data_IF_864350977346
#
_entry.id   IF_864350977346
#
_cell.length_a   1.000
_cell.length_b   1.000
_cell.length_c   1.000
_cell.angle_alpha   90.00
_cell.angle_beta   90.00
_cell.angle_gamma   90.00
#
_symmetry.space_group_name_H-M   'P 1'
#
loop_
_entity.id
_entity.type
_entity.pdbx_description
1 polymer ?
#
# COMPACT_ATOMS: atom_id res chain seq x y z
N UNK A 1 -5.83 -11.06 17.81
CA UNK A 1 -4.89 -9.44 18.43
C UNK A 1 -5.12 -8.08 17.08
N UNK A 2 -5.65 -7.06 17.62
CA UNK A 2 -6.32 -5.83 16.61
C UNK A 2 -4.88 -5.13 16.80
N UNK A 3 -4.68 -4.86 14.91
CA UNK A 3 -3.69 -3.99 14.83
C UNK A 3 -2.98 -2.80 15.77
N UNK A 4 -4.58 -1.88 15.99
CA UNK A 4 -3.62 -0.94 17.14
C UNK A 4 -3.68 -0.83 18.29
N UNK A 5 -4.13 -2.78 19.13
CA UNK A 5 -3.28 -2.99 20.50
C UNK A 5 -1.54 -3.06 20.26
N UNK A 6 -1.18 -3.79 18.78
CA UNK A 6 0.11 -4.28 18.58
C UNK A 6 0.76 -2.56 18.36
N UNK A 7 0.35 -1.62 17.78
CA UNK A 7 1.00 -0.72 17.82
C UNK A 7 0.80 0.40 19.06
N UNK A 8 0.16 0.23 19.60
CA UNK A 8 -0.02 0.68 21.51
C UNK A 8 -0.83 2.29 20.82
N UNK A 9 -1.65 1.91 20.21
CA UNK A 9 -2.16 3.57 19.22
C UNK A 9 -3.57 4.09 20.19
N UNK A 10 -2.56 5.24 20.60
CA UNK A 10 -3.68 6.19 21.59
C UNK A 10 -4.47 7.18 21.02
N UNK A 11 -3.78 7.73 19.75
CA UNK A 11 -4.18 8.86 18.75
C UNK A 11 -4.65 8.32 17.15
N UNK A 12 -6.07 7.96 17.20
CA UNK A 12 -6.56 7.79 15.59
C UNK A 12 -5.91 8.66 14.49
N UNK A 13 -5.53 9.83 15.08
CA UNK A 13 -5.20 11.02 14.34
C UNK A 13 -3.98 10.64 13.66
N UNK A 14 -3.15 10.58 14.10
CA UNK A 14 -1.53 9.88 13.77
C UNK A 14 -1.39 8.70 13.31
N UNK A 15 -2.35 7.76 12.77
CA UNK A 15 -2.36 6.54 12.40
C UNK A 15 -1.91 6.44 11.22
N UNK A 16 -2.48 7.28 10.16
CA UNK A 16 -2.23 7.34 8.48
C UNK A 16 -0.53 7.69 8.57
N UNK A 17 0.10 8.33 9.60
CA UNK A 17 1.13 8.86 9.73
C UNK A 17 2.21 7.65 9.84
N UNK A 18 1.82 6.61 10.69
CA UNK A 18 2.49 5.18 11.13
C UNK A 18 2.46 4.50 10.38
N UNK A 19 1.47 4.47 9.51
CA UNK A 19 1.25 3.39 8.21
C UNK A 19 1.83 3.42 7.57
N UNK A 20 2.03 5.00 6.73
CA UNK A 20 3.18 5.71 5.99
C UNK A 20 4.58 5.18 6.29
N UNK A 21 4.85 5.51 7.74
CA UNK A 21 6.42 5.43 7.84
C UNK A 21 6.87 3.68 8.05
N UNK A 22 5.78 2.71 8.53
CA UNK A 22 5.78 1.36 8.47
C UNK A 22 6.08 0.70 6.66
N UNK A 23 5.11 1.70 5.95
CA UNK A 23 5.20 1.18 4.40
C UNK A 23 6.58 1.60 3.73
N UNK A 24 7.02 2.70 4.31
CA UNK A 24 7.95 3.26 4.25
C UNK A 24 9.48 2.40 4.29
N UNK A 25 9.59 2.06 5.91
CA UNK A 25 10.45 1.38 6.37
C UNK A 25 10.47 0.24 5.78
N UNK A 26 9.68 -0.82 5.25
CA UNK A 26 9.64 -2.01 4.99
C UNK A 26 9.72 -2.06 3.03
N UNK A 27 9.45 -1.35 2.91
CA UNK A 27 10.02 -1.51 1.21
C UNK A 27 11.18 -0.51 0.52
N UNK A 28 11.44 0.05 1.79
CA UNK A 28 12.60 0.87 0.72
C UNK A 28 13.83 0.06 0.46
N UNK A 29 14.55 -0.89 1.63
CA UNK A 29 15.49 -1.68 1.68
C UNK A 29 15.37 -2.33 0.19
N UNK A 30 13.94 -3.49 -0.05
CA UNK A 30 13.52 -4.06 -1.17
C UNK A 30 13.57 -3.15 -2.71
N UNK A 31 13.30 -2.17 -2.45
CA UNK A 31 13.67 -1.37 -3.59
C UNK A 31 14.76 -0.77 -4.33
N UNK A 32 15.61 -0.48 -3.20
CA UNK A 32 16.67 0.00 -3.49
C UNK A 32 17.64 -1.03 -4.22
N UNK A 33 17.21 -2.19 -3.30
CA UNK A 33 17.98 -3.94 -4.01
C UNK A 33 17.79 -3.43 -5.50
N UNK A 34 16.30 -3.49 -5.51
CA UNK A 34 16.02 -3.31 -7.28
C UNK A 34 16.22 -2.43 -7.72
N UNK A 35 16.21 -1.32 -7.64
CA UNK A 35 16.24 -0.44 -8.58
C UNK A 35 18.35 -0.05 -8.94
N UNK A 36 18.69 -0.81 -8.27
CA UNK A 36 20.25 -0.60 -8.71
C UNK A 36 20.52 -1.69 -9.60
N UNK A 37 19.83 -2.87 -10.08
CA UNK A 37 19.26 -3.48 -11.50
C UNK A 37 19.26 -2.98 -13.02
N UNK A 38 19.14 -1.85 -12.67
CA UNK A 38 19.55 -0.86 -13.77
C UNK A 38 17.52 -0.21 -13.96
N UNK A 39 16.22 -0.30 -13.49
CA UNK A 39 15.10 0.22 -13.59
C UNK A 39 14.81 1.54 -13.19
N UNK A 40 14.94 2.16 -14.16
CA UNK A 40 14.38 3.50 -14.10
C UNK A 40 13.08 3.81 -14.82
N UNK A 41 12.05 4.03 -14.35
CA UNK A 41 10.86 5.19 -15.63
C UNK A 41 9.87 6.06 -14.94
N UNK A 42 9.83 7.12 -15.55
CA UNK A 42 9.43 8.39 -15.23
C UNK A 42 7.80 8.69 -15.21
N UNK A 43 7.83 9.35 -14.45
CA UNK A 43 5.98 9.32 -14.06
C UNK A 43 5.75 11.21 -14.21
N UNK A 44 4.22 11.22 -14.35
CA UNK A 44 4.19 12.51 -14.45
C UNK A 44 3.49 12.63 -12.81
N UNK A 45 3.89 14.03 -12.51
CA UNK A 45 3.22 14.32 -10.74
C UNK A 45 1.99 14.28 -10.71
N UNK A 46 1.00 14.67 -11.76
CA UNK A 46 -0.78 14.28 -12.02
C UNK A 46 -0.84 12.75 -11.84
N UNK A 47 -0.31 11.92 -12.35
CA UNK A 47 -0.81 10.56 -12.20
C UNK A 47 0.31 9.71 -10.82
N UNK A 48 0.71 10.44 -10.11
CA UNK A 48 1.32 10.29 -8.90
C UNK A 48 0.31 11.14 -7.59
N UNK A 49 -0.57 11.97 -8.23
CA UNK A 49 -1.58 12.18 -7.29
C UNK A 49 -2.94 11.28 -7.20
N UNK A 50 -3.15 11.17 -9.07
CA UNK A 50 -4.52 10.63 -9.31
C UNK A 50 -4.41 9.04 -8.82
N UNK A 51 -2.74 8.46 -8.87
CA UNK A 51 -3.27 7.23 -8.91
C UNK A 51 -3.29 6.62 -7.26
N UNK A 52 -2.82 6.92 -6.07
CA UNK A 52 -3.37 6.08 -5.16
C UNK A 52 -4.52 6.12 -4.85
N UNK A 53 -5.48 7.60 -5.33
CA UNK A 53 -6.55 7.59 -5.21
C UNK A 53 -7.40 6.41 -5.66
N UNK A 54 -7.07 6.19 -7.08
CA UNK A 54 -7.65 4.80 -7.96
C UNK A 54 -7.60 3.41 -7.76
N UNK A 55 -6.15 3.33 -7.49
CA UNK A 55 -5.91 2.07 -6.28
C UNK A 55 -6.34 1.95 -5.15
N UNK A 56 -6.34 2.72 -4.72
CA UNK A 56 -7.38 2.45 -3.18
C UNK A 56 -8.57 1.93 -3.48
N UNK A 57 -9.14 2.65 -4.37
CA UNK A 57 -10.72 2.86 -4.63
C UNK A 57 -10.71 1.32 -5.18
N UNK A 58 -9.77 1.11 -6.43
CA UNK A 58 -9.80 -0.21 -6.84
C UNK A 58 -9.81 -1.55 -6.31
N UNK A 59 -8.62 -1.38 -5.54
CA UNK A 59 -7.98 -2.66 -4.86
C UNK A 59 -9.04 -2.68 -3.66
N UNK A 60 -8.97 -1.58 -2.60
CA UNK A 60 -9.80 -2.05 -1.27
C UNK A 60 -11.07 -1.85 -1.21
N UNK A 61 -11.56 -0.67 -1.71
CA UNK A 61 -12.94 -0.10 -1.97
C UNK A 61 -14.20 -1.51 -2.23
N UNK A 62 -13.29 -1.85 -4.07
CA UNK A 62 -14.10 -2.43 -4.71
C UNK A 62 -13.27 -4.29 -4.51
N UNK A 63 -12.53 -4.24 -4.93
CA UNK A 63 -11.55 -5.56 -4.75
C UNK A 63 -11.66 -6.58 -3.90
N UNK A 64 -11.09 -5.70 -2.86
CA UNK A 64 -11.01 -6.10 -1.23
C UNK A 64 -12.39 -6.81 -0.95
N UNK A 65 -13.07 -5.33 -0.51
CA UNK A 65 -14.83 -5.85 -0.25
C UNK A 65 -15.27 -6.98 -1.21
N UNK A 66 -15.13 -7.54 -2.32
CA UNK A 66 -16.05 -8.44 -2.97
C UNK A 66 -15.07 -9.72 -2.66
N UNK A 67 -13.62 -9.90 -2.87
CA UNK A 67 -13.24 -10.63 -2.27
C UNK A 67 -13.19 -11.06 -0.86
N UNK A 68 -13.99 -10.28 0.28
CA UNK A 68 -14.52 -10.97 1.25
C UNK A 68 -15.83 -11.34 1.82
N UNK A 69 -16.57 -11.22 0.46
CA UNK A 69 -18.21 -12.24 0.24
C UNK A 69 -17.61 -13.79 -0.22
N UNK A 70 -16.37 -14.01 -0.41
CA UNK A 70 -15.90 -15.31 -0.86
C UNK A 70 -15.00 -15.53 -0.36
N UNK A 71 -14.42 -15.23 0.30
CA UNK A 71 -12.68 -15.83 1.28
C UNK A 71 -12.59 -14.86 2.37
N UNK A 72 -12.04 -16.23 3.44
CA UNK A 72 -11.63 -15.43 4.72
C UNK A 72 -10.75 -14.01 4.53
N UNK A 73 -10.98 -13.15 5.68
CA UNK A 73 -9.91 -11.66 5.52
C UNK A 73 -8.79 -12.08 5.14
N UNK A 74 -7.59 -13.29 5.93
CA UNK A 74 -6.47 -13.46 5.77
C UNK A 74 -5.81 -13.96 3.66
N UNK A 75 -7.02 -14.26 3.44
CA UNK A 75 -7.00 -14.78 1.92
C UNK A 75 -7.18 -13.94 0.84
N UNK A 76 -7.76 -13.14 1.45
CA UNK A 76 -8.86 -12.02 0.73
C UNK A 76 -7.49 -11.24 0.45
N UNK A 77 -6.87 -10.27 1.51
CA UNK A 77 -5.91 -9.57 1.88
C UNK A 77 -4.99 -10.35 0.89
N UNK A 78 -4.33 -11.21 0.78
CA UNK A 78 -3.28 -11.99 0.21
C UNK A 78 -3.70 -12.28 -1.35
N UNK A 79 -5.11 -12.15 -1.87
CA UNK A 79 -5.50 -12.23 -3.23
C UNK A 79 -5.30 -11.08 -3.14
N UNK A 80 -5.60 -9.88 -3.25
CA UNK A 80 -5.47 -8.29 -3.62
C UNK A 80 -3.99 -7.95 -3.17
N UNK A 81 -3.55 -7.93 -2.47
CA UNK A 81 -2.16 -7.99 -3.22
C UNK A 81 -1.34 -8.87 -3.74
N UNK A 82 -1.31 -10.20 -4.22
CA UNK A 82 -1.04 -10.15 -5.24
C UNK A 82 -1.23 -9.64 -6.45
N UNK A 83 -2.65 -9.34 -6.53
CA UNK A 83 -3.24 -8.67 -7.75
C UNK A 83 -2.54 -7.40 -8.17
N UNK A 84 -2.07 -6.77 -6.84
CA UNK A 84 -1.40 -5.04 -6.60
C UNK A 84 -0.29 -5.59 -7.06
N UNK A 85 0.86 -6.72 -6.35
CA UNK A 85 2.18 -6.56 -7.00
C UNK A 85 2.25 -6.61 -8.64
N UNK A 86 1.22 -7.84 -9.27
CA UNK A 86 0.55 -7.70 -10.99
C UNK A 86 0.93 -6.60 -11.46
N UNK A 87 0.18 -5.62 -11.03
CA UNK A 87 -0.38 -4.58 -11.29
C UNK A 87 0.93 -3.38 -11.20
N UNK A 88 1.60 -3.81 -10.09
CA UNK A 88 2.86 -3.01 -10.07
C UNK A 88 3.70 -3.21 -11.13
N UNK A 89 4.02 -4.24 -11.31
CA UNK A 89 4.98 -4.63 -11.87
C UNK A 89 4.55 -4.23 -13.55
N UNK A 90 3.48 -4.40 -14.13
CA UNK A 90 3.20 -4.20 -15.32
C UNK A 90 3.40 -2.61 -15.01
N UNK A 91 2.58 -1.75 -14.63
CA UNK A 91 2.66 -0.11 -14.54
C UNK A 91 3.68 0.24 -13.86
N UNK A 92 3.95 -0.08 -12.34
CA UNK A 92 5.36 0.89 -12.12
C UNK A 92 6.68 0.28 -12.94
N UNK A 93 6.97 -1.43 -12.73
CA UNK A 93 8.04 -1.30 -12.89
C UNK A 93 8.70 -2.38 -11.91
N UNK A 94 9.73 -3.58 -12.09
CA UNK A 94 9.71 -4.57 -10.82
C UNK A 94 10.33 -3.68 -9.49
N UNK A 95 10.82 -2.72 -9.85
CA UNK A 95 11.51 -1.69 -8.12
C UNK A 95 9.86 -1.61 -6.86
N UNK A 96 8.40 -1.58 -7.37
CA UNK A 96 7.41 -1.14 -7.32
C UNK A 96 6.66 -2.67 -6.33
N UNK A 97 7.40 -3.68 -7.25
CA UNK A 97 6.69 -5.21 -6.60
C UNK A 97 7.04 -4.65 -4.96
N UNK A 98 8.08 -4.93 -4.88
CA UNK A 98 8.00 -4.87 -3.23
C UNK A 98 6.87 -3.45 -2.76
N UNK A 99 6.94 -2.41 -2.89
CA UNK A 99 6.12 -1.79 -2.18
C UNK A 99 4.68 -2.13 -2.10
N UNK A 100 4.35 -2.77 -3.55
CA UNK A 100 3.00 -3.38 -3.14
C UNK A 100 2.69 -4.00 -2.38
N UNK A 101 3.68 -5.29 -2.59
CA UNK A 101 3.60 -6.30 -1.39
C UNK A 101 3.49 -5.67 0.10
N UNK A 102 3.80 -4.70 0.85
CA UNK A 102 3.87 -4.07 1.90
C UNK A 102 2.80 -3.57 2.11
N UNK A 103 2.52 -2.65 1.27
CA UNK A 103 1.54 -1.51 1.11
C UNK A 103 0.02 -2.62 0.87
N UNK A 104 0.34 -3.55 0.05
CA UNK A 104 -0.41 -4.68 -0.32
C UNK A 104 -1.53 -4.93 0.99
N UNK A 105 -0.41 -5.56 2.02
CA UNK A 105 -1.06 -6.50 3.36
C UNK A 105 -1.01 -5.50 4.12
N UNK A 106 -0.02 -4.60 4.32
CA UNK A 106 -0.49 -3.33 5.42
C UNK A 106 -1.44 -2.49 5.35
N UNK A 107 -1.62 -2.00 4.29
CA UNK A 107 -3.01 -1.39 3.78
C UNK A 107 -4.81 -1.98 3.65
N UNK A 108 -4.31 -3.29 3.49
CA UNK A 108 -5.49 -4.83 3.51
C UNK A 108 -5.65 -4.60 4.99
N UNK A 109 -4.97 -5.23 5.96
CA UNK A 109 -5.30 -5.41 7.60
C UNK A 109 -5.66 -3.71 7.79
N UNK A 110 -5.24 -2.38 7.30
CA UNK A 110 -5.58 -1.45 8.18
C UNK A 110 -6.91 -0.78 7.55
N UNK A 111 -7.58 -1.29 6.11
CA UNK A 111 -8.65 -1.32 5.70
C UNK A 111 -9.70 -1.80 6.32
N UNK A 112 -9.61 -2.93 6.87
CA UNK A 112 -10.37 -3.86 7.71
C UNK A 112 -10.52 -3.45 8.79
N UNK A 113 -9.73 -3.05 9.58
CA UNK A 113 -9.84 -2.43 10.90
C UNK A 113 -10.49 -1.20 11.01
N UNK A 114 -10.25 0.10 10.24
CA UNK A 114 -10.44 1.45 10.39
C UNK A 114 -10.89 1.86 9.20
N UNK A 115 -10.95 1.24 8.48
CA UNK A 115 -11.60 1.80 7.06
C UNK A 115 -10.54 2.47 6.06
N UNK A 116 -11.54 3.02 4.48
CA UNK A 116 -10.63 3.60 3.71
C UNK A 116 -10.23 4.68 3.86
N UNK A 117 -10.87 5.36 4.78
CA UNK A 117 -9.91 7.23 4.88
C UNK A 117 -8.72 7.40 5.43
N UNK A 118 -8.07 6.46 6.62
CA UNK A 118 -6.45 6.22 7.00
C UNK A 118 -6.23 5.72 6.18
N UNK A 119 -5.88 4.94 5.23
CA UNK A 119 -5.55 4.26 4.21
C UNK A 119 -5.36 5.22 3.20
N UNK A 120 -6.04 5.79 2.87
CA UNK A 120 -6.12 6.65 1.74
C UNK A 120 -5.06 7.75 2.06
N UNK A 121 -5.39 8.33 3.24
CA UNK A 121 -4.13 9.72 3.75
C UNK A 121 -2.74 8.93 3.65
N UNK A 122 -2.36 7.61 3.97
CA UNK A 122 -1.13 6.79 4.34
C UNK A 122 -0.86 6.60 3.13
N UNK A 123 -1.78 6.34 2.22
CA UNK A 123 -0.97 6.05 0.63
C UNK A 123 -0.43 7.55 0.15
N UNK A 124 -1.35 8.57 0.12
CA UNK A 124 -0.66 9.98 -0.61
C UNK A 124 0.27 10.41 0.56
N UNK A 125 0.41 9.97 1.59
CA UNK A 125 2.01 10.65 2.22
C UNK A 125 2.71 9.67 2.30
N UNK A 126 2.59 8.44 2.07
CA UNK A 126 3.98 7.72 1.30
C UNK A 126 4.31 7.47 0.17
N UNK A 127 3.54 8.54 -1.05
CA UNK A 127 4.37 8.09 -2.09
C UNK A 127 5.14 9.10 -2.62
N UNK A 128 5.28 10.43 -1.97
CA UNK A 128 6.48 11.52 -2.09
C UNK A 128 7.16 11.62 -1.40
N UNK A 129 7.15 10.88 -0.52
CA UNK A 129 8.70 10.57 0.26
C UNK A 129 9.44 9.88 -0.59
N UNK A 130 9.05 8.60 -1.48
CA UNK A 130 9.66 7.73 -1.86
C UNK A 130 9.62 8.30 -3.12
N UNK A 131 9.32 9.89 -3.76
CA UNK A 131 9.96 10.39 -5.25
C UNK A 131 11.70 10.90 -4.67
N UNK A 132 11.38 11.96 -3.32
CA UNK A 132 12.13 12.02 -3.06
C UNK A 132 14.30 11.37 -2.83
N UNK A 133 13.44 9.95 -2.50
CA UNK A 133 15.24 8.55 -2.11
C UNK A 133 15.10 8.07 -3.75
#
# INVERSE_FOLDING_TARGET
MNLLNLLNFRDPVLLPVYLALLALAFSTPLYIILRMHGYTRRYSLIFFILAPLAEEIVLRLILLTYLLTIFEPLTAIIISTTIYMIYADLVYGPPFIAEALVTGILFGFAFLEVGIIPVLIAHFLYRPIRIIW
#
